data_IF_196480211390
#
_entry.id   IF_196480211390
#
_cell.length_a   1.000
_cell.length_b   1.000
_cell.length_c   1.000
_cell.angle_alpha   90.00
_cell.angle_beta   90.00
_cell.angle_gamma   90.00
#
_symmetry.space_group_name_H-M   'P 1'
#
loop_
_entity.id
_entity.type
_entity.pdbx_description
1 polymer ?
#
# COMPACT_ATOMS: atom_id res chain seq x y z
N UNK A 1 -14.42 0.51 -5.20
CA UNK A 1 -12.93 0.39 -5.07
C UNK A 1 -12.34 1.23 -3.43
N UNK A 2 -11.39 1.32 -3.20
CA UNK A 2 -10.75 1.82 -1.95
C UNK A 2 -10.74 3.37 -1.74
N UNK A 3 -11.07 4.27 -3.06
CA UNK A 3 -11.79 5.68 -3.38
C UNK A 3 -12.82 6.01 -2.73
N UNK A 4 -13.84 4.81 -3.56
CA UNK A 4 -15.30 4.90 -2.97
C UNK A 4 -15.34 4.78 -1.42
N UNK A 5 -14.90 3.90 -0.81
CA UNK A 5 -15.04 3.54 0.64
C UNK A 5 -14.36 4.47 1.52
N UNK A 6 -13.25 5.06 1.03
CA UNK A 6 -12.19 6.40 1.93
C UNK A 6 -13.72 7.89 1.42
N UNK A 7 -14.01 7.31 0.76
CA UNK A 7 -14.99 8.88 0.48
C UNK A 7 -16.73 8.64 0.95
N UNK A 8 -17.15 7.83 0.92
CA UNK A 8 -18.47 6.99 2.00
C UNK A 8 -17.80 7.73 3.10
N UNK A 9 -16.55 7.55 3.98
CA UNK A 9 -16.33 7.91 5.49
C UNK A 9 -16.03 8.78 5.94
N UNK A 10 -15.41 9.44 4.70
CA UNK A 10 -14.48 11.28 4.99
C UNK A 10 -15.64 12.03 5.43
N UNK A 11 -15.44 12.34 6.45
CA UNK A 11 -15.85 13.81 7.66
C UNK A 11 -17.16 12.84 8.45
N UNK A 12 -17.27 11.61 8.62
CA UNK A 12 -18.16 10.91 9.42
C UNK A 12 -17.25 9.73 10.06
N UNK A 13 -15.85 9.55 9.98
CA UNK A 13 -15.03 8.97 10.83
C UNK A 13 -14.92 9.63 12.51
N UNK A 14 -15.03 8.84 13.50
CA UNK A 14 -14.29 8.60 14.81
C UNK A 14 -13.22 9.47 14.59
N UNK A 15 -12.72 9.69 15.48
CA UNK A 15 -11.40 11.02 15.37
C UNK A 15 -10.10 9.86 15.67
N UNK A 16 -10.42 8.58 16.37
CA UNK A 16 -9.94 7.43 16.54
C UNK A 16 -9.45 6.36 15.52
N UNK A 17 -10.81 6.62 14.73
CA UNK A 17 -10.69 5.91 13.62
C UNK A 17 -9.77 5.60 12.60
N UNK A 18 -8.96 4.67 11.80
CA UNK A 18 -8.14 4.51 11.03
C UNK A 18 -8.53 3.63 10.11
N UNK A 19 -8.07 3.89 8.81
CA UNK A 19 -7.85 3.04 7.45
C UNK A 19 -6.79 2.71 7.26
N UNK A 20 -6.98 1.35 6.97
CA UNK A 20 -5.82 0.51 6.57
C UNK A 20 -5.88 0.32 5.19
N UNK A 21 -5.16 0.92 3.90
CA UNK A 21 -5.64 0.79 2.49
C UNK A 21 -4.50 -0.19 1.68
N UNK A 22 -4.93 -2.07 1.46
CA UNK A 22 -4.07 -2.91 1.40
C UNK A 22 -4.18 -3.20 -0.27
N UNK A 23 -2.85 -4.20 -0.45
CA UNK A 23 -3.17 -4.69 -2.26
C UNK A 23 -1.90 -5.64 -1.57
N UNK A 24 -2.58 -6.69 -2.25
CA UNK A 24 -2.44 -7.63 -1.97
C UNK A 24 -1.61 -8.40 -3.18
N UNK A 25 -0.49 -9.03 -3.83
CA UNK A 25 -0.24 -9.66 -4.81
C UNK A 25 0.42 -11.27 -4.39
N UNK A 26 -0.43 -12.11 -4.54
CA UNK A 26 -0.34 -13.42 -4.36
C UNK A 26 0.95 -14.75 -5.39
N UNK A 27 1.03 -14.05 -6.88
CA UNK A 27 1.90 -14.61 -7.50
C UNK A 27 3.12 -14.21 -7.76
N UNK A 28 3.44 -12.80 -7.03
CA UNK A 28 5.32 -12.16 -7.07
C UNK A 28 5.11 -10.77 -6.72
N UNK A 29 6.23 -10.50 -6.39
CA UNK A 29 7.01 -9.10 -6.06
C UNK A 29 7.39 -8.47 -7.35
N UNK A 30 6.36 -7.21 -7.13
CA UNK A 30 6.86 -5.97 -8.57
C UNK A 30 8.29 -5.82 -8.53
N UNK A 31 9.03 -5.08 -9.34
CA UNK A 31 10.06 -4.58 -9.78
C UNK A 31 9.86 -3.51 -8.42
N UNK A 32 10.63 -2.39 -7.82
CA UNK A 32 10.51 -1.51 -7.09
C UNK A 32 9.62 -0.11 -7.26
N UNK A 33 10.45 0.09 -8.84
CA UNK A 33 9.43 0.87 -9.39
C UNK A 33 7.67 1.14 -9.54
N UNK A 34 7.91 -0.54 -9.51
CA UNK A 34 5.87 -0.43 -9.91
C UNK A 34 5.22 -0.43 -8.21
N UNK A 35 6.63 -0.90 -7.34
CA UNK A 35 5.58 -0.57 -6.24
C UNK A 35 5.68 0.58 -5.30
N UNK A 36 6.97 1.78 -5.88
CA UNK A 36 6.50 2.93 -5.71
C UNK A 36 5.27 3.37 -6.34
N UNK A 37 4.95 2.82 -7.62
CA UNK A 37 3.76 3.79 -8.58
C UNK A 37 2.89 2.81 -7.46
N UNK A 38 2.70 1.86 -7.18
CA UNK A 38 1.26 1.18 -6.00
C UNK A 38 1.29 2.31 -4.65
N UNK A 39 2.29 2.27 -3.63
CA UNK A 39 2.38 3.27 -2.89
C UNK A 39 1.92 4.93 -3.17
N UNK A 40 2.40 4.92 -4.28
CA UNK A 40 1.76 6.75 -4.78
C UNK A 40 0.26 6.71 -4.85
N UNK A 41 -0.26 5.55 -5.72
CA UNK A 41 -1.72 5.48 -5.58
C UNK A 41 -2.22 5.07 -4.37
N UNK A 42 -1.74 4.15 -3.69
CA UNK A 42 -2.79 4.27 -2.29
C UNK A 42 -2.26 4.76 -1.32
N UNK A 43 -1.29 5.68 -1.25
CA UNK A 43 -1.16 6.64 -0.55
C UNK A 43 -2.55 7.85 -1.22
N UNK A 44 -2.78 8.20 -2.12
CA UNK A 44 -3.70 9.00 -2.93
C UNK A 44 -5.08 8.45 -2.48
N UNK A 45 -5.20 7.63 -1.84
CA UNK A 45 -6.29 7.70 -1.62
C UNK A 45 -6.88 8.22 -0.43
N UNK A 46 -6.22 8.35 0.22
CA UNK A 46 -6.43 8.95 1.46
C UNK A 46 -6.06 8.15 3.05
N UNK A 47 -5.24 7.05 2.53
CA UNK A 47 -5.21 5.95 3.91
C UNK A 47 -4.48 6.80 5.18
N UNK A 48 -4.88 6.30 6.38
CA UNK A 48 -4.21 6.14 7.69
C UNK A 48 -2.98 5.44 7.37
N UNK A 49 -2.82 3.96 6.83
CA UNK A 49 -1.80 3.35 6.89
C UNK A 49 -1.55 2.21 5.49
N UNK A 50 -1.27 2.54 4.66
CA UNK A 50 -0.19 1.88 3.41
C UNK A 50 -0.73 0.71 3.83
N UNK A 51 -0.81 -0.79 3.54
CA UNK A 51 0.06 -1.98 3.47
C UNK A 51 0.55 -2.69 2.26
N UNK A 52 1.47 -3.16 1.62
CA UNK A 52 1.56 -4.19 0.92
C UNK A 52 2.03 -5.78 0.92
N UNK A 53 1.42 -6.69 0.48
CA UNK A 53 1.59 -7.87 0.68
C UNK A 53 1.79 -8.26 -0.31
N UNK A 54 3.30 -9.06 -1.01
CA UNK A 54 3.67 -10.14 -1.86
C UNK A 54 4.18 -10.91 -1.70
N UNK A 55 4.06 -12.23 -2.55
CA UNK A 55 4.66 -13.64 -2.87
C UNK A 55 5.83 -13.47 -3.17
N UNK A 56 7.05 -13.44 -2.78
CA UNK A 56 8.38 -13.94 -3.13
C UNK A 56 9.01 -15.00 -3.97
N UNK A 57 9.05 -14.81 -5.30
CA UNK A 57 9.65 -16.05 -6.10
C UNK A 57 10.83 -16.11 -6.48
N UNK A 58 11.60 -15.34 -5.93
CA UNK A 58 13.41 -15.08 -5.85
C UNK A 58 13.84 -14.09 -4.55
N UNK A 59 15.12 -14.78 -4.19
CA UNK A 59 15.57 -14.29 -3.05
C UNK A 59 15.73 -12.49 -2.61
N UNK A 60 15.85 -12.30 -4.37
CA UNK A 60 16.09 -11.11 -5.17
C UNK A 60 15.19 -10.07 -4.22
N UNK A 61 13.60 -10.27 -4.86
CA UNK A 61 12.43 -9.55 -4.50
C UNK A 61 12.51 -9.20 -2.97
N UNK A 62 12.88 -9.65 -1.54
CA UNK A 62 13.00 -9.22 -0.70
C UNK A 62 13.93 -7.65 -0.21
N UNK A 63 14.32 -7.78 -1.85
CA UNK A 63 15.05 -6.24 -1.41
C UNK A 63 14.06 -5.16 -2.05
N UNK A 64 13.65 -5.67 -3.09
CA UNK A 64 12.77 -4.70 -3.69
C UNK A 64 11.64 -4.84 -2.57
N UNK A 65 11.24 -4.95 -1.54
CA UNK A 65 10.21 -4.67 -0.28
C UNK A 65 11.08 -3.68 0.52
N UNK A 66 12.46 -4.07 1.19
CA UNK A 66 13.24 -3.18 2.07
C UNK A 66 13.19 -2.05 1.45
N UNK A 67 13.80 -1.83 -0.28
CA UNK A 67 14.11 -0.50 -0.70
C UNK A 67 12.94 0.08 -1.10
N UNK A 68 11.37 0.04 -0.87
CA UNK A 68 10.41 0.10 -1.15
C UNK A 68 9.81 0.87 0.68
N UNK A 69 10.56 0.15 1.85
CA UNK A 69 10.07 0.73 3.15
C UNK A 69 11.17 1.99 3.43
N UNK A 70 12.14 1.60 3.14
CA UNK A 70 13.31 2.78 3.21
C UNK A 70 12.89 4.37 2.44
N UNK A 71 11.91 4.21 1.26
CA UNK A 71 11.24 5.12 0.52
C UNK A 71 10.31 6.02 1.50
N UNK A 72 9.47 5.28 1.78
CA UNK A 72 8.15 5.36 2.83
C UNK A 72 8.89 6.34 4.20
N UNK A 73 10.12 6.80 4.70
CA UNK A 73 10.22 6.82 6.30
C UNK A 73 9.88 8.78 6.08
#
# INVERSE_FOLDING_TARGET
AANDFISSVSGKKPENLKVIVSSHNYQSTPSFEDLRVLIARLVATGADIVKIATTAIDIKDVAHIFQAMMHCQ
#
